data_IF_344848666973
#
_entry.id   IF_344848666973
#
_cell.length_a   1.000
_cell.length_b   1.000
_cell.length_c   1.000
_cell.angle_alpha   90.00
_cell.angle_beta   90.00
_cell.angle_gamma   90.00
#
_symmetry.space_group_name_H-M   'P 1'
#
loop_
_entity.id
_entity.type
_entity.pdbx_description
1 polymer ?
#
# COMPACT_ATOMS: atom_id res chain seq x y z
N UNK A 1 -16.12 -47.64 -36.61
CA UNK A 1 -14.98 -46.57 -36.75
C UNK A 1 -15.33 -44.93 -36.24
N UNK A 2 -14.98 -44.59 -35.77
CA UNK A 2 -15.24 -42.62 -35.27
C UNK A 2 -14.17 -42.10 -34.95
N UNK A 3 -13.56 -41.46 -35.78
CA UNK A 3 -12.93 -40.48 -35.67
C UNK A 3 -13.11 -39.17 -35.27
N UNK A 4 -12.46 -38.90 -33.84
CA UNK A 4 -12.35 -37.29 -32.85
C UNK A 4 -11.58 -36.88 -33.85
N UNK A 5 -11.83 -35.76 -34.54
CA UNK A 5 -11.02 -34.90 -35.02
C UNK A 5 -11.18 -33.42 -33.77
N UNK A 6 -9.87 -33.51 -33.57
CA UNK A 6 -8.99 -32.09 -32.59
C UNK A 6 -9.23 -31.25 -33.60
N UNK A 7 -9.73 -30.08 -33.17
CA UNK A 7 -9.27 -29.16 -34.03
C UNK A 7 -8.37 -28.20 -33.18
N UNK A 8 -7.46 -27.84 -33.41
CA UNK A 8 -6.45 -26.55 -32.67
C UNK A 8 -6.47 -25.49 -32.19
N UNK A 9 -6.51 -25.25 -30.79
CA UNK A 9 -7.00 -24.47 -30.09
C UNK A 9 -5.80 -23.39 -30.63
N UNK A 10 -6.75 -22.21 -31.23
CA UNK A 10 -6.04 -21.19 -31.46
C UNK A 10 -5.54 -20.18 -30.26
N UNK A 11 -4.05 -20.44 -30.18
CA UNK A 11 -3.62 -19.46 -28.91
C UNK A 11 -3.60 -17.75 -29.44
N UNK A 12 -4.60 -17.06 -29.43
CA UNK A 12 -4.27 -15.99 -29.39
C UNK A 12 -4.01 -15.08 -27.55
N UNK A 13 -2.83 -15.86 -27.40
CA UNK A 13 -2.20 -15.62 -26.23
C UNK A 13 -0.98 -13.65 -26.41
N UNK A 14 -1.40 -13.05 -25.95
CA UNK A 14 -1.27 -11.69 -26.07
C UNK A 14 -0.13 -11.77 -25.32
N UNK A 15 1.16 -11.63 -25.66
CA UNK A 15 2.40 -12.01 -25.37
C UNK A 15 3.12 -10.79 -24.44
N UNK A 16 2.84 -10.82 -23.16
CA UNK A 16 3.54 -9.80 -22.23
C UNK A 16 5.04 -9.95 -21.82
N UNK A 17 5.69 -9.80 -22.46
CA UNK A 17 7.19 -9.48 -22.67
C UNK A 17 7.50 -9.25 -21.44
N UNK A 18 8.18 -9.42 -20.26
CA UNK A 18 9.21 -8.90 -19.66
C UNK A 18 9.99 -7.62 -19.79
N UNK A 19 10.20 -6.85 -19.46
CA UNK A 19 11.53 -5.92 -19.62
C UNK A 19 12.65 -6.50 -19.53
N UNK A 20 13.52 -6.15 -20.20
CA UNK A 20 15.08 -6.89 -20.36
C UNK A 20 15.94 -5.66 -20.43
N UNK A 21 17.07 -6.26 -20.28
CA UNK A 21 18.40 -4.89 -19.93
C UNK A 21 18.47 -4.10 -21.50
N UNK A 22 18.02 -4.70 -22.54
CA UNK A 22 18.03 -4.65 -23.96
C UNK A 22 17.07 -4.05 -24.07
N UNK A 23 16.06 -4.27 -23.45
CA UNK A 23 14.40 -3.48 -23.96
C UNK A 23 13.70 -2.86 -22.44
N UNK A 24 14.16 -1.66 -22.32
CA UNK A 24 13.63 -1.15 -21.65
C UNK A 24 12.00 -1.16 -21.60
N UNK A 25 11.02 -1.87 -20.67
CA UNK A 25 9.76 -1.29 -20.72
C UNK A 25 9.05 -0.38 -21.43
N UNK A 26 8.42 -0.08 -22.26
CA UNK A 26 8.04 1.11 -22.57
C UNK A 26 6.87 1.82 -22.01
N UNK A 27 6.87 2.92 -21.46
CA UNK A 27 5.68 3.14 -20.45
C UNK A 27 4.54 3.48 -20.81
N UNK A 28 3.68 2.98 -19.92
CA UNK A 28 2.35 2.70 -20.24
C UNK A 28 1.40 4.55 -20.45
N UNK A 29 1.07 5.12 -21.57
CA UNK A 29 1.17 6.08 -21.49
C UNK A 29 -0.45 6.57 -20.68
N UNK A 30 -1.18 5.26 -20.39
CA UNK A 30 -2.07 5.33 -19.01
C UNK A 30 -1.47 5.64 -17.62
N UNK A 31 0.05 5.76 -17.49
CA UNK A 31 0.47 5.72 -16.06
C UNK A 31 0.20 7.05 -15.85
N UNK A 32 -0.62 7.15 -14.31
CA UNK A 32 -1.26 8.10 -13.69
C UNK A 32 -2.74 8.63 -13.79
N UNK A 33 -3.81 7.92 -14.68
CA UNK A 33 -5.09 8.40 -15.34
C UNK A 33 -5.97 7.84 -13.73
N UNK A 34 -5.84 8.67 -12.85
CA UNK A 34 -6.66 8.14 -11.53
C UNK A 34 -8.50 8.27 -11.95
N UNK A 35 -9.03 7.58 -11.50
CA UNK A 35 -10.67 6.85 -11.92
C UNK A 35 -11.15 8.14 -11.45
N UNK A 36 -12.02 8.78 -12.33
CA UNK A 36 -12.93 10.05 -11.77
C UNK A 36 -13.90 10.01 -10.49
N UNK A 37 -13.11 9.90 -9.17
CA UNK A 37 -14.49 9.66 -8.68
C UNK A 37 -15.41 10.69 -8.15
N UNK A 38 -16.54 10.29 -8.73
CA UNK A 38 -17.79 11.29 -8.78
C UNK A 38 -18.19 11.59 -7.26
N UNK A 39 -17.65 12.76 -7.34
CA UNK A 39 -18.04 13.62 -5.84
C UNK A 39 -19.26 13.84 -5.67
N UNK A 40 -20.39 13.08 -4.65
CA UNK A 40 -21.46 14.05 -4.33
C UNK A 40 -21.52 15.31 -4.08
N UNK A 41 -22.08 16.15 -4.67
CA UNK A 41 -22.42 17.16 -3.74
C UNK A 41 -23.09 17.60 -3.06
N UNK A 42 -22.50 17.76 -2.45
CA UNK A 42 -23.08 18.87 -0.56
C UNK A 42 -22.21 19.91 -0.28
N UNK A 43 -23.07 20.90 -0.06
CA UNK A 43 -22.56 22.17 -0.14
C UNK A 43 -21.55 22.42 0.69
N UNK A 44 -20.76 23.65 0.49
CA UNK A 44 -19.61 24.30 1.03
C UNK A 44 -19.47 25.60 0.43
N UNK A 45 -19.91 26.87 1.07
CA UNK A 45 -19.78 28.40 0.70
C UNK A 45 -18.57 28.65 0.92
N UNK A 46 -17.48 28.83 0.67
CA UNK A 46 -16.00 28.58 0.61
C UNK A 46 -15.61 29.96 -0.18
N UNK A 47 -15.65 30.75 0.67
CA UNK A 47 -15.25 32.16 -0.55
C UNK A 47 -14.12 31.66 -1.49
N UNK A 48 -14.21 32.41 -2.69
CA UNK A 48 -13.84 32.61 -3.90
C UNK A 48 -12.14 33.50 -3.17
N UNK A 49 -11.20 32.47 -3.35
CA UNK A 49 -10.16 33.62 -3.01
C UNK A 49 -9.77 34.32 -4.26
N UNK A 50 -9.35 35.09 -4.26
CA UNK A 50 -9.06 36.15 -5.29
C UNK A 50 -8.04 35.49 -5.91
N UNK A 51 -7.37 35.35 -7.18
CA UNK A 51 -6.30 34.65 -7.70
C UNK A 51 -5.29 35.71 -7.73
N UNK A 52 -4.14 35.45 -6.49
CA UNK A 52 -3.12 35.78 -6.75
C UNK A 52 -2.18 35.58 -8.15
N UNK A 53 -1.47 36.46 -8.44
CA UNK A 53 -0.49 36.23 -9.39
C UNK A 53 0.01 35.10 -9.89
N UNK A 54 0.69 34.65 -10.64
CA UNK A 54 0.78 32.72 -10.86
C UNK A 54 2.12 32.19 -10.03
N UNK A 55 2.72 33.53 -10.09
CA UNK A 55 4.27 33.21 -9.30
C UNK A 55 3.86 32.62 -7.80
N UNK A 56 2.65 33.80 -7.27
CA UNK A 56 2.66 33.71 -5.64
C UNK A 56 1.85 32.46 -5.28
N UNK A 57 0.87 31.92 -6.28
CA UNK A 57 0.52 30.68 -6.20
C UNK A 57 1.18 29.55 -6.22
N UNK A 58 2.50 29.46 -7.09
CA UNK A 58 3.41 28.89 -7.30
C UNK A 58 4.11 28.61 -5.42
N UNK A 59 4.26 29.98 -4.92
CA UNK A 59 5.41 29.91 -4.05
C UNK A 59 4.26 29.84 -2.73
N UNK A 60 3.15 29.86 -2.47
CA UNK A 60 2.25 29.11 -1.70
C UNK A 60 2.15 28.11 -1.58
N UNK A 61 1.45 26.94 -2.66
CA UNK A 61 2.20 25.57 -3.19
C UNK A 61 3.24 24.88 -2.51
N UNK A 62 4.58 25.61 -3.05
CA UNK A 62 5.06 25.19 -2.38
C UNK A 62 5.56 25.38 -0.55
N UNK A 63 5.10 26.29 -0.13
CA UNK A 63 5.52 26.55 0.85
C UNK A 63 4.50 24.75 1.69
N UNK A 64 3.45 25.06 1.43
CA UNK A 64 2.55 24.17 1.80
C UNK A 64 2.80 22.67 1.77
N UNK A 65 3.12 22.36 0.37
CA UNK A 65 3.91 21.19 0.11
C UNK A 65 5.25 20.99 1.64
N UNK A 66 5.74 21.81 1.43
CA UNK A 66 6.99 21.87 2.67
C UNK A 66 6.34 21.64 3.96
N UNK A 67 5.91 22.11 4.56
CA UNK A 67 4.97 21.57 5.63
C UNK A 67 4.55 20.43 5.47
N UNK A 68 3.54 19.74 4.42
CA UNK A 68 3.21 18.50 4.86
C UNK A 68 4.38 17.41 4.80
N UNK A 69 5.23 17.84 4.06
CA UNK A 69 6.11 16.97 4.14
C UNK A 69 6.64 17.35 4.98
N UNK A 70 6.78 18.12 6.19
CA UNK A 70 8.00 18.29 7.56
C UNK A 70 6.31 17.56 8.66
N UNK A 71 5.43 17.48 8.75
CA UNK A 71 4.23 16.96 9.12
C UNK A 71 4.61 15.47 9.05
N UNK A 72 4.42 15.34 7.79
CA UNK A 72 4.45 13.45 7.42
C UNK A 72 6.07 12.67 8.10
N UNK A 73 6.96 13.39 8.04
CA UNK A 73 8.06 13.00 8.37
C UNK A 73 8.36 13.08 9.90
N UNK A 74 7.99 13.81 10.70
CA UNK A 74 7.48 13.61 12.18
C UNK A 74 6.44 12.74 12.67
N UNK A 75 5.45 12.36 11.75
CA UNK A 75 4.56 11.11 12.20
C UNK A 75 5.15 10.46 11.79
N UNK A 76 5.78 9.71 10.39
CA UNK A 76 6.98 8.75 10.79
C UNK A 76 7.73 8.36 11.86
N UNK A 77 8.52 9.68 12.09
CA UNK A 77 9.52 9.20 13.29
C UNK A 77 8.92 8.96 14.55
N UNK A 78 7.75 9.48 14.30
CA UNK A 78 6.93 8.98 16.08
C UNK A 78 6.58 7.56 15.90
N UNK A 79 5.99 7.03 14.76
CA UNK A 79 5.43 5.34 14.26
C UNK A 79 6.85 4.90 14.95
N UNK A 80 8.16 4.95 14.25
CA UNK A 80 9.28 4.35 14.22
C UNK A 80 9.57 4.67 15.91
N UNK A 81 9.83 5.16 16.32
CA UNK A 81 10.10 5.24 17.93
C UNK A 81 9.42 4.87 19.03
N UNK A 82 7.93 3.84 18.34
CA UNK A 82 6.65 2.74 19.15
C UNK A 82 7.87 1.43 19.42
N UNK A 83 7.68 1.28 20.66
CA UNK A 83 8.31 -0.10 21.14
C UNK A 83 7.83 -1.45 19.90
N UNK A 84 6.98 -1.39 19.16
CA UNK A 84 7.02 -2.18 18.05
C UNK A 84 7.90 -2.32 17.04
N UNK A 85 8.57 -1.65 16.71
CA UNK A 85 9.59 -1.53 16.09
C UNK A 85 10.74 -1.52 16.50
N UNK A 86 10.92 -1.31 17.77
CA UNK A 86 12.34 -1.42 18.55
C UNK A 86 13.28 -2.58 19.18
N UNK A 87 12.23 -3.39 19.56
CA UNK A 87 12.60 -4.85 20.56
C UNK A 87 12.33 -6.38 19.50
N UNK A 88 13.38 -6.54 19.20
CA UNK A 88 13.49 -7.67 18.41
C UNK A 88 12.63 -8.68 18.88
N UNK A 89 12.61 -8.88 20.31
CA UNK A 89 12.15 -10.10 20.90
C UNK A 89 10.27 -10.31 20.62
N UNK A 90 9.59 -9.41 19.82
CA UNK A 90 8.61 -8.94 19.22
C UNK A 90 7.76 -9.26 17.63
N UNK A 91 9.07 -9.24 17.03
CA UNK A 91 8.49 -9.31 15.43
C UNK A 91 6.91 -8.91 15.02
N UNK A 92 7.38 -7.60 15.15
CA UNK A 92 5.82 -6.62 14.31
C UNK A 92 4.51 -7.17 15.08
N UNK A 93 4.45 -7.76 16.17
CA UNK A 93 3.04 -7.66 16.57
C UNK A 93 2.41 -6.84 17.65
N UNK A 94 0.95 -6.45 17.24
CA UNK A 94 0.46 -5.07 18.00
C UNK A 94 0.72 -4.99 19.24
N UNK A 95 0.58 -6.01 20.05
CA UNK A 95 0.81 -6.46 21.51
C UNK A 95 1.25 -7.83 22.06
N UNK A 96 2.25 -7.89 22.96
CA UNK A 96 3.28 -8.70 23.04
C UNK A 96 2.26 -10.02 23.24
N UNK A 97 3.13 -11.57 22.75
CA UNK A 97 2.41 -12.54 22.78
C UNK A 97 2.51 -12.62 24.68
N UNK A 98 1.64 -13.17 24.88
CA UNK A 98 0.95 -13.39 26.55
C UNK A 98 2.16 -14.85 26.91
N UNK A 99 2.69 -14.76 27.37
CA UNK A 99 3.14 -16.15 28.08
C UNK A 99 2.54 -16.08 29.13
N UNK A 100 2.01 -17.81 28.90
CA UNK A 100 0.96 -18.36 30.30
C UNK A 100 1.80 -19.14 31.08
N UNK A 101 1.05 -19.01 32.11
CA UNK A 101 1.79 -19.50 33.52
C UNK A 101 1.98 -21.13 33.20
N UNK A 102 2.11 -22.02 34.01
CA UNK A 102 2.25 -23.44 34.15
C UNK A 102 0.74 -24.05 34.29
N UNK A 103 0.23 -23.36 34.91
CA UNK A 103 -1.69 -23.60 35.11
C UNK A 103 -1.98 -23.90 34.10
N UNK A 104 -1.62 -22.40 33.52
CA UNK A 104 -2.67 -22.24 32.35
C UNK A 104 -2.13 -22.56 30.88
N UNK A 105 -0.85 -23.56 30.07
CA UNK A 105 -0.80 -24.16 29.48
C UNK A 105 -2.02 -24.85 29.51
N UNK A 106 -1.62 -25.70 27.90
CA UNK A 106 -2.47 -26.81 27.14
C UNK A 106 -1.78 -27.78 27.93
N UNK A 107 -2.66 -28.97 28.30
CA UNK A 107 -2.05 -30.27 28.35
C UNK A 107 -2.06 -31.44 27.19
N UNK A 108 -1.22 -31.79 27.05
CA UNK A 108 -1.34 -32.69 25.49
C UNK A 108 -1.15 -34.11 26.26
N UNK A 109 -2.77 -34.48 25.34
CA UNK A 109 -2.83 -36.00 26.07
C UNK A 109 -1.94 -37.13 25.82
N UNK A 110 -0.93 -36.56 24.85
CA UNK A 110 -0.38 -37.82 24.01
C UNK A 110 1.28 -37.54 24.55
N UNK A 111 1.68 -36.60 24.92
CA UNK A 111 2.74 -36.50 25.89
C UNK A 111 3.29 -36.01 27.18
N UNK A 112 1.85 -36.24 27.70
CA UNK A 112 1.50 -36.11 29.16
C UNK A 112 1.95 -35.06 30.03
N UNK A 113 2.29 -33.67 28.53
CA UNK A 113 3.27 -32.72 29.59
C UNK A 113 2.15 -31.28 29.05
N UNK A 114 2.56 -30.27 29.86
CA UNK A 114 1.94 -29.13 29.44
C UNK A 114 2.49 -28.18 28.51
N UNK A 115 1.93 -27.62 27.25
CA UNK A 115 2.75 -26.68 26.55
C UNK A 115 2.07 -25.53 26.56
#
# INVERSE_FOLDING_TARGET
MASCAKKPISQSGNSYQNPSSLNPGQADPNYGRSPKRQQRVFFGLFKKKQKSPFGDQLIVEYKERMKENAKEARKREKEMQKPQYSDPSYFGHKKKPKKRSPDKMKFCKECGIRH
#
